data_IF_771821362712
#
_entry.id   IF_771821362712
#
_cell.length_a   1.000
_cell.length_b   1.000
_cell.length_c   1.000
_cell.angle_alpha   90.00
_cell.angle_beta   90.00
_cell.angle_gamma   90.00
#
_symmetry.space_group_name_H-M   'P 1'
#
loop_
_entity.id
_entity.type
_entity.pdbx_description
1 polymer ?
#
# COMPACT_ATOMS: atom_id res chain seq x y z
N UNK A 1 15.10 -42.05 23.82
CA UNK A 1 15.01 -42.17 22.47
C UNK A 1 15.34 -41.33 22.36
N UNK A 2 16.54 -41.72 21.19
CA UNK A 2 17.47 -40.38 20.31
C UNK A 2 16.47 -40.36 19.08
N UNK A 3 16.87 -38.52 19.17
CA UNK A 3 15.90 -37.92 17.70
C UNK A 3 16.86 -37.98 16.87
N UNK A 4 16.43 -38.88 16.03
CA UNK A 4 17.36 -38.60 14.60
C UNK A 4 16.99 -37.76 13.85
N UNK A 5 17.31 -36.27 13.77
CA UNK A 5 16.66 -35.66 12.72
C UNK A 5 17.28 -35.75 11.14
N UNK A 6 15.92 -36.38 10.41
CA UNK A 6 16.25 -36.24 8.66
C UNK A 6 17.09 -35.03 8.45
N UNK A 7 18.20 -35.34 7.19
CA UNK A 7 18.58 -34.32 6.92
C UNK A 7 17.88 -34.12 5.44
N UNK A 8 17.51 -32.44 5.57
CA UNK A 8 16.47 -31.97 4.71
C UNK A 8 17.82 -31.61 3.55
N UNK A 9 16.95 -32.40 2.34
CA UNK A 9 17.73 -32.14 1.01
C UNK A 9 17.85 -31.28 0.61
N UNK A 10 18.98 -30.47 0.11
CA UNK A 10 18.96 -28.88 -0.75
C UNK A 10 18.12 -28.57 -1.65
N UNK A 11 17.29 -27.90 -1.97
CA UNK A 11 16.31 -26.88 -3.12
C UNK A 11 17.01 -26.18 -4.18
N UNK A 12 18.39 -26.96 -4.67
CA UNK A 12 18.96 -26.11 -6.05
C UNK A 12 18.25 -25.41 -6.67
N UNK A 13 16.84 -25.73 -7.06
CA UNK A 13 16.06 -25.11 -7.91
C UNK A 13 15.61 -23.76 -7.38
N UNK A 14 15.67 -23.22 -6.34
CA UNK A 14 15.17 -22.46 -5.12
C UNK A 14 17.08 -20.93 -5.50
N UNK A 15 17.95 -21.58 -5.75
CA UNK A 15 19.22 -20.72 -5.19
C UNK A 15 18.97 -19.75 -6.17
N UNK A 16 19.53 -18.63 -5.92
CA UNK A 16 19.45 -16.88 -6.42
C UNK A 16 17.93 -16.83 -6.65
N UNK A 17 16.95 -17.60 -6.22
CA UNK A 17 15.45 -16.68 -6.25
C UNK A 17 14.94 -16.12 -5.39
N UNK A 18 14.54 -14.74 -6.27
CA UNK A 18 13.63 -13.85 -5.16
C UNK A 18 12.78 -14.36 -3.89
N UNK A 19 12.32 -13.88 -2.87
CA UNK A 19 11.35 -14.45 -2.12
C UNK A 19 10.21 -13.90 -2.29
N UNK A 20 9.14 -14.65 -2.78
CA UNK A 20 8.20 -14.97 -2.51
C UNK A 20 6.84 -13.63 -1.77
N UNK A 21 6.74 -12.87 -2.67
CA UNK A 21 5.89 -11.90 -1.80
C UNK A 21 6.69 -10.41 -1.76
N UNK A 22 8.31 -10.63 -1.89
CA UNK A 22 9.06 -9.64 -1.79
C UNK A 22 9.43 -8.72 -3.18
N UNK A 23 8.79 -7.74 -2.47
CA UNK A 23 8.95 -6.47 -4.09
C UNK A 23 10.69 -6.21 -3.86
N UNK A 24 11.42 -6.02 -4.95
CA UNK A 24 12.73 -5.67 -5.45
C UNK A 24 12.87 -4.14 -4.12
N UNK A 25 11.94 -3.82 -5.33
CA UNK A 25 12.10 -2.22 -4.36
C UNK A 25 10.72 -1.79 -3.83
N UNK A 26 10.81 -0.93 -2.34
CA UNK A 26 9.38 -0.29 -2.05
C UNK A 26 9.77 0.81 -1.52
N UNK A 27 9.23 1.89 -2.10
CA UNK A 27 9.30 3.51 -1.56
C UNK A 27 7.96 4.51 -1.11
N UNK A 28 7.93 5.08 -0.35
CA UNK A 28 6.77 5.88 -0.20
C UNK A 28 7.30 7.89 0.00
N UNK A 29 6.66 8.46 -0.30
CA UNK A 29 6.38 9.90 -0.68
C UNK A 29 5.22 10.47 0.28
N UNK A 30 5.55 11.29 1.44
CA UNK A 30 4.46 11.62 1.87
C UNK A 30 4.83 13.91 2.08
N UNK A 31 3.96 14.76 1.66
CA UNK A 31 3.33 15.54 1.40
C UNK A 31 2.59 16.38 2.37
N UNK A 32 2.73 17.04 3.82
CA UNK A 32 1.38 17.73 4.33
C UNK A 32 1.89 19.30 4.30
N UNK A 33 0.38 19.40 4.32
CA UNK A 33 0.30 21.23 3.62
C UNK A 33 -0.63 21.23 4.36
N UNK A 34 -0.72 22.89 5.00
CA UNK A 34 -1.53 23.66 5.98
C UNK A 34 -2.01 25.08 5.77
N UNK A 35 -1.77 25.76 4.76
CA UNK A 35 -2.37 26.95 4.22
C UNK A 35 -3.55 27.15 4.22
N UNK A 36 -4.55 26.80 3.43
CA UNK A 36 -5.89 26.92 3.15
C UNK A 36 -7.11 25.52 3.52
N UNK A 37 -6.26 24.40 4.18
CA UNK A 37 -6.76 23.45 3.86
C UNK A 37 -5.75 22.18 4.91
N UNK A 38 -5.89 21.73 5.70
CA UNK A 38 -5.28 20.77 5.85
C UNK A 38 -5.54 19.50 5.23
N UNK A 39 -3.81 19.34 4.64
CA UNK A 39 -3.97 17.98 3.64
C UNK A 39 -2.98 17.49 3.77
N UNK A 40 -2.60 16.05 3.21
CA UNK A 40 -1.49 14.86 2.79
C UNK A 40 -1.76 14.74 1.54
N UNK A 41 -0.41 14.61 0.59
CA UNK A 41 -0.45 14.04 -0.71
C UNK A 41 0.45 13.17 -0.60
N UNK A 42 0.23 11.84 -0.93
CA UNK A 42 0.96 10.74 -0.22
C UNK A 42 1.58 9.51 -2.18
N UNK A 43 2.96 9.69 -1.66
CA UNK A 43 2.93 8.55 -3.16
C UNK A 43 3.50 7.10 -3.01
N UNK A 44 3.31 6.30 -2.99
CA UNK A 44 3.81 4.44 -2.91
C UNK A 44 4.24 4.16 -3.85
N UNK A 45 5.55 3.47 -4.37
CA UNK A 45 5.85 2.75 -5.50
C UNK A 45 6.51 1.18 -4.64
N UNK A 46 6.06 0.47 -5.60
CA UNK A 46 6.27 -1.11 -5.07
C UNK A 46 7.14 -1.58 -6.59
N UNK A 47 8.39 -1.91 -6.37
CA UNK A 47 9.02 -2.60 -7.31
C UNK A 47 8.00 -4.31 -8.19
N UNK A 48 8.79 -4.71 -8.75
CA UNK A 48 8.22 -5.92 -9.15
C UNK A 48 8.28 -7.29 -8.04
N UNK A 49 7.48 -8.42 -7.94
CA UNK A 49 7.20 -9.31 -6.71
C UNK A 49 7.50 -10.56 -7.78
N UNK A 50 7.38 -11.77 -6.87
CA UNK A 50 6.86 -13.04 -7.51
C UNK A 50 5.61 -13.75 -6.44
N UNK A 51 4.97 -13.94 -7.10
CA UNK A 51 3.99 -15.19 -6.44
C UNK A 51 4.20 -16.21 -5.70
N UNK A 52 5.08 -17.07 -6.07
CA UNK A 52 5.77 -18.14 -5.79
C UNK A 52 7.70 -18.10 -5.90
N UNK A 53 8.08 -18.97 -5.18
CA UNK A 53 9.61 -19.71 -4.81
C UNK A 53 10.13 -19.49 -5.96
N UNK A 54 9.98 -20.33 -7.28
CA UNK A 54 10.49 -20.42 -8.06
C UNK A 54 10.56 -19.46 -9.20
N UNK A 55 10.29 -18.02 -8.72
CA UNK A 55 9.71 -16.77 -9.54
C UNK A 55 9.23 -17.11 -11.07
N UNK A 56 8.21 -18.32 -11.10
CA UNK A 56 7.96 -18.09 -12.56
C UNK A 56 6.20 -17.39 -13.00
N UNK A 57 5.83 -16.66 -11.44
CA UNK A 57 4.68 -16.09 -11.56
C UNK A 57 4.79 -14.41 -11.00
N UNK A 58 5.04 -13.26 -12.11
CA UNK A 58 5.53 -12.30 -11.78
C UNK A 58 4.76 -11.37 -11.18
N UNK A 59 4.07 -10.41 -10.50
CA UNK A 59 3.34 -9.52 -10.39
C UNK A 59 4.26 -7.85 -10.39
N UNK A 60 3.50 -7.86 -11.46
CA UNK A 60 4.47 -6.20 -12.21
C UNK A 60 4.56 -4.81 -11.03
N UNK A 61 5.20 -4.18 -11.11
CA UNK A 61 5.71 -3.16 -9.91
C UNK A 61 4.60 -2.27 -10.36
N UNK A 62 4.45 -1.44 -9.82
CA UNK A 62 2.78 -0.34 -9.62
C UNK A 62 3.77 1.39 -8.88
N UNK A 63 3.02 1.81 -9.02
CA UNK A 63 2.83 3.46 -8.21
C UNK A 63 1.51 4.04 -7.78
N UNK A 64 0.56 4.49 -6.64
CA UNK A 64 -0.05 4.91 -6.76
C UNK A 64 0.20 6.20 -5.97
N UNK A 65 -0.57 7.37 -6.42
CA UNK A 65 -0.57 8.43 -5.73
C UNK A 65 -2.41 8.53 -4.59
N UNK A 66 -2.26 9.32 -3.55
CA UNK A 66 -3.55 9.53 -2.63
C UNK A 66 -3.60 10.95 -1.99
N UNK A 67 -4.71 11.57 -2.46
CA UNK A 67 -4.52 12.99 -1.44
C UNK A 67 -5.79 12.42 -0.51
N UNK A 68 -5.11 13.21 0.62
CA UNK A 68 -5.95 13.56 1.85
C UNK A 68 -6.38 15.15 2.25
N UNK A 69 -7.91 15.78 1.58
CA UNK A 69 -7.69 17.16 2.29
C UNK A 69 -8.88 17.46 3.32
N UNK A 70 -8.95 18.33 4.20
CA UNK A 70 -9.71 18.24 5.45
C UNK A 70 -9.67 20.01 5.58
N UNK A 71 -10.81 20.46 6.00
CA UNK A 71 -11.36 22.37 6.28
C UNK A 71 -12.10 22.08 7.43
N UNK A 72 -11.79 22.27 8.62
CA UNK A 72 -12.81 22.88 9.90
C UNK A 72 -13.72 24.16 9.53
N UNK A 73 -15.14 23.52 9.29
CA UNK A 73 -15.60 24.82 8.60
C UNK A 73 -16.53 25.69 10.24
N UNK A 74 -16.64 24.83 11.28
CA UNK A 74 -17.34 25.59 12.31
C UNK A 74 -16.71 25.33 13.78
N UNK A 75 -17.27 25.85 14.81
CA UNK A 75 -16.27 24.79 16.05
C UNK A 75 -16.93 23.35 16.39
N UNK A 76 -16.13 22.56 16.41
CA UNK A 76 -16.23 20.84 16.15
C UNK A 76 -16.16 20.16 14.52
N UNK A 77 -16.67 20.76 14.03
CA UNK A 77 -17.31 20.61 12.58
C UNK A 77 -16.10 20.46 11.32
N UNK A 78 -15.66 19.40 11.06
CA UNK A 78 -14.54 19.40 10.18
C UNK A 78 -15.75 18.17 8.55
N UNK A 79 -14.65 19.30 7.45
CA UNK A 79 -15.78 18.42 6.43
C UNK A 79 -13.52 17.56 5.76
N UNK A 80 -13.71 16.35 5.46
CA UNK A 80 -12.82 16.15 5.08
C UNK A 80 -13.43 14.98 3.49
N UNK A 81 -12.22 15.09 2.00
CA UNK A 81 -12.37 14.32 1.50
C UNK A 81 -11.08 13.66 1.41
N UNK A 82 -10.84 12.20 1.04
CA UNK A 82 -9.87 11.07 0.90
C UNK A 82 -9.90 10.44 -0.44
N UNK A 83 -9.05 10.50 -1.93
CA UNK A 83 -8.74 10.24 -2.94
C UNK A 83 -7.91 8.99 -3.03
N UNK A 84 -8.33 7.99 -2.91
CA UNK A 84 -6.99 6.91 -3.00
C UNK A 84 -6.84 6.23 -4.22
N UNK A 85 -5.70 5.93 -5.11
CA UNK A 85 -4.92 5.79 -6.19
C UNK A 85 -5.99 6.93 -7.38
N UNK A 86 -5.56 8.21 -7.35
CA UNK A 86 -5.75 9.64 -8.00
C UNK A 86 -6.08 9.15 -9.36
N UNK A 87 -4.98 8.53 -9.83
CA UNK A 87 -4.80 8.44 -11.48
C UNK A 87 -5.78 6.98 -11.90
N UNK A 88 -6.10 6.39 -10.99
CA UNK A 88 -7.27 5.12 -11.08
C UNK A 88 -6.28 3.82 -11.98
N UNK A 89 -5.22 3.51 -11.59
CA UNK A 89 -4.16 2.85 -11.81
C UNK A 89 -4.67 1.38 -11.37
N UNK A 90 -4.95 0.72 -12.29
CA UNK A 90 -4.98 -1.27 -12.09
C UNK A 90 -3.60 -1.85 -12.22
N UNK A 91 -3.55 -2.66 -10.88
CA UNK A 91 -2.39 -3.15 -10.48
C UNK A 91 -3.19 -4.65 -9.91
N UNK A 92 -2.36 -5.55 -9.85
CA UNK A 92 -2.41 -6.61 -8.98
C UNK A 92 -1.54 -6.44 -7.45
N UNK A 93 -2.40 -6.38 -6.61
CA UNK A 93 -1.45 -6.37 -4.96
C UNK A 93 -1.11 -8.07 -4.56
N UNK A 94 -1.59 -9.01 -5.05
CA UNK A 94 -0.99 -10.89 -4.62
C UNK A 94 -1.48 -11.25 -6.29
N UNK A 95 -1.57 -12.36 -6.62
CA UNK A 95 -1.41 -13.08 -7.82
C UNK A 95 -2.97 -12.93 -7.61
N UNK A 96 -3.85 -13.12 -6.90
CA UNK A 96 -5.70 -13.45 -7.12
C UNK A 96 -6.47 -11.82 -7.19
N UNK A 97 -5.18 -11.01 -6.36
CA UNK A 97 -5.87 -9.34 -5.86
C UNK A 97 -5.59 -8.57 -6.84
N UNK A 98 -6.84 -8.11 -7.46
CA UNK A 98 -6.87 -6.93 -8.91
C UNK A 98 -7.35 -5.71 -7.75
N UNK A 99 -6.29 -4.56 -7.64
CA UNK A 99 -6.80 -3.12 -6.86
C UNK A 99 -8.21 -2.96 -7.25
N UNK A 100 -9.25 -2.43 -6.57
CA UNK A 100 -10.08 -1.87 -6.71
C UNK A 100 -10.05 -0.72 -7.46
N UNK A 101 -8.91 0.27 -7.94
CA UNK A 101 -9.29 1.46 -8.72
C UNK A 101 -9.31 2.72 -7.63
N UNK A 102 -9.55 3.74 -8.19
CA UNK A 102 -9.82 4.98 -7.55
C UNK A 102 -11.02 4.74 -6.35
N UNK A 103 -10.38 5.42 -5.74
CA UNK A 103 -11.81 5.22 -4.17
C UNK A 103 -12.07 6.83 -3.83
N UNK A 104 -12.88 7.47 -3.66
CA UNK A 104 -13.30 8.44 -3.33
C UNK A 104 -13.92 8.43 -2.15
N UNK A 105 -13.38 8.80 -0.79
CA UNK A 105 -14.84 8.95 0.45
C UNK A 105 -14.96 10.68 0.82
N UNK A 106 -15.86 10.91 1.17
CA UNK A 106 -16.18 12.04 1.62
C UNK A 106 -16.85 11.81 2.60
N UNK A 107 -16.26 12.70 4.03
CA UNK A 107 -16.65 12.26 5.78
C UNK A 107 -16.83 13.86 5.80
N UNK A 108 -17.68 13.81 7.02
CA UNK A 108 -17.86 14.46 8.11
C UNK A 108 -17.76 14.22 9.54
N UNK A 109 -16.79 15.18 10.29
CA UNK A 109 -16.60 14.84 11.78
C UNK A 109 -17.38 16.02 12.67
N UNK A 110 -17.66 15.24 13.98
CA UNK A 110 -18.11 16.67 15.02
C UNK A 110 -17.20 16.62 16.32
N UNK A 111 -16.40 17.37 16.60
CA UNK A 111 -15.95 16.99 18.29
C UNK A 111 -16.47 17.76 19.04
N UNK A 112 -16.76 17.00 19.81
CA UNK A 112 -17.91 17.62 21.40
C UNK A 112 -17.14 17.75 21.93
N UNK A 113 -15.67 17.72 22.23
CA UNK A 113 -14.79 18.17 23.16
C UNK A 113 -13.88 19.54 22.96
N UNK A 114 -14.38 20.80 23.04
CA UNK A 114 -13.97 21.78 23.36
C UNK A 114 -14.27 22.39 24.64
N UNK A 115 -12.75 22.70 25.60
CA UNK A 115 -13.46 23.05 26.84
C UNK A 115 -13.81 24.42 26.92
#
# INVERSE_FOLDING_TARGET
>A
RRSIIERFPERQDLVNKMLSYVPEVKGSFRLDFHKFLDGTLSWELVGKQYSDDKNENCILAYGVVHLKASRKLVSGLRLSVDVRNILDKQYLQSATTLDPGRIILASISYDLNRP
#
